data_IF_081290393599
#
_entry.id   IF_081290393599
#
_cell.length_a   1.000
_cell.length_b   1.000
_cell.length_c   1.000
_cell.angle_alpha   90.00
_cell.angle_beta   90.00
_cell.angle_gamma   90.00
#
_symmetry.space_group_name_H-M   'P 1'
#
loop_
_entity.id
_entity.type
_entity.pdbx_description
1 polymer ?
#
# COMPACT_ATOMS: atom_id res chain seq x y z
N UNK A 1 6.02 -19.97 -94.14
CA UNK A 1 4.74 -20.12 -93.41
C UNK A 1 5.59 -19.21 -91.92
N UNK A 2 4.94 -17.85 -92.21
CA UNK A 2 5.79 -17.04 -91.13
C UNK A 2 4.72 -16.97 -90.30
N UNK A 3 4.80 -16.74 -88.56
CA UNK A 3 3.78 -16.53 -87.51
C UNK A 3 3.97 -15.22 -87.12
N UNK A 4 2.90 -14.08 -86.98
CA UNK A 4 2.17 -13.19 -86.07
C UNK A 4 3.29 -12.41 -85.64
N UNK A 5 2.85 -10.74 -85.76
CA UNK A 5 2.89 -9.75 -84.86
C UNK A 5 1.53 -9.28 -84.66
N UNK A 6 1.43 -9.21 -83.14
CA UNK A 6 0.09 -8.29 -83.14
C UNK A 6 0.11 -8.25 -81.39
N UNK A 7 0.22 -6.91 -80.77
CA UNK A 7 -0.35 -6.42 -79.65
C UNK A 7 -0.32 -6.42 -78.51
N UNK A 8 0.48 -5.77 -77.70
CA UNK A 8 0.15 -5.12 -76.16
C UNK A 8 -0.28 -4.22 -75.85
N UNK A 9 -1.19 -3.56 -74.41
CA UNK A 9 -1.21 -4.18 -74.03
C UNK A 9 -2.82 -4.17 -72.96
N UNK A 10 -3.50 -4.97 -72.07
CA UNK A 10 -4.71 -4.64 -71.41
C UNK A 10 -3.93 -4.64 -69.38
N UNK A 11 -3.79 -3.77 -69.11
CA UNK A 11 -3.56 -3.49 -67.24
C UNK A 11 -4.95 -3.87 -66.78
N UNK A 12 -4.30 -5.13 -66.00
CA UNK A 12 -5.52 -5.12 -64.62
C UNK A 12 -4.74 -5.81 -63.45
N UNK A 13 -4.64 -4.89 -62.64
CA UNK A 13 -4.75 -5.03 -61.04
C UNK A 13 -4.09 -6.14 -60.35
N UNK A 14 -2.65 -5.71 -59.67
CA UNK A 14 -2.24 -6.30 -58.61
C UNK A 14 -2.54 -5.42 -57.43
N UNK A 15 -3.31 -5.03 -56.95
CA UNK A 15 -3.83 -4.50 -55.48
C UNK A 15 -2.98 -4.76 -54.69
N UNK A 16 -1.73 -3.94 -54.38
CA UNK A 16 -0.41 -3.94 -53.18
C UNK A 16 -1.91 -4.02 -51.67
N UNK A 17 -1.62 -5.79 -51.13
CA UNK A 17 -2.34 -5.08 -50.10
C UNK A 17 -1.30 -4.85 -48.70
N UNK A 18 -1.13 -3.79 -48.77
CA UNK A 18 -0.45 -3.14 -47.69
C UNK A 18 -1.45 -3.38 -46.06
N UNK A 19 -0.72 -4.47 -45.40
CA UNK A 19 -1.37 -4.80 -44.63
C UNK A 19 -0.53 -4.26 -43.41
N UNK A 20 -1.13 -3.01 -43.01
CA UNK A 20 -1.24 -2.34 -41.92
C UNK A 20 -1.16 -3.07 -40.49
N UNK A 21 -0.25 -3.76 -40.03
CA UNK A 21 0.09 -3.76 -38.77
C UNK A 21 -0.36 -2.56 -37.55
N UNK A 22 -1.04 -3.48 -37.60
CA UNK A 22 -1.80 -1.82 -36.27
C UNK A 22 -1.06 -2.87 -35.08
N UNK A 23 0.17 -1.39 -34.41
CA UNK A 23 0.34 -1.72 -33.14
C UNK A 23 -0.57 -2.08 -32.39
N UNK A 24 -0.98 -3.24 -31.82
CA UNK A 24 -1.60 -3.21 -30.90
C UNK A 24 -0.49 -2.99 -29.56
N UNK A 25 -1.07 -1.81 -28.58
CA UNK A 25 -0.51 -1.41 -28.06
C UNK A 25 -0.82 -2.42 -26.88
N UNK A 26 -0.41 -3.47 -26.42
CA UNK A 26 -0.32 -4.50 -25.16
C UNK A 26 -0.43 -2.86 -24.13
N UNK A 27 -1.11 -2.54 -23.57
CA UNK A 27 -1.31 -1.81 -22.77
C UNK A 27 -1.47 -3.34 -21.66
N UNK A 28 0.18 -3.35 -20.93
CA UNK A 28 0.23 -4.05 -19.92
C UNK A 28 -1.05 -3.62 -18.86
N UNK A 29 -1.83 -4.77 -18.07
CA UNK A 29 -2.37 -4.90 -17.01
C UNK A 29 -1.48 -3.82 -16.03
N UNK A 30 -1.52 -2.60 -16.28
CA UNK A 30 -0.71 -1.77 -14.95
C UNK A 30 -1.80 -2.57 -14.25
N UNK A 31 -0.90 -3.33 -13.02
CA UNK A 31 -1.51 -3.74 -11.77
C UNK A 31 -2.32 -2.26 -11.08
N UNK A 32 -3.36 -2.70 -10.80
CA UNK A 32 -4.07 -1.59 -10.26
C UNK A 32 -3.25 -1.66 -9.20
N UNK A 33 -2.84 -0.46 -8.41
CA UNK A 33 -2.67 -0.10 -7.48
C UNK A 33 -3.78 -0.33 -6.26
N UNK A 34 -4.31 -1.49 -5.58
CA UNK A 34 -4.85 -1.57 -5.08
C UNK A 34 -4.38 -1.56 -3.64
N UNK A 35 -4.79 -0.27 -3.41
CA UNK A 35 -4.59 -0.12 -2.11
C UNK A 35 -6.14 -0.17 -0.80
N UNK A 36 -5.54 -0.74 0.19
CA UNK A 36 -6.74 -0.97 1.12
C UNK A 36 -7.21 0.15 2.13
N UNK A 37 -8.34 0.58 2.01
CA UNK A 37 -8.71 1.69 2.96
C UNK A 37 -9.48 0.98 3.78
N UNK A 38 -9.62 1.54 4.93
CA UNK A 38 -11.07 1.49 6.00
C UNK A 38 -10.19 1.48 7.26
N UNK A 39 -10.33 0.93 8.92
CA UNK A 39 -10.00 1.48 9.93
C UNK A 39 -10.70 0.19 11.37
N UNK A 40 -10.78 0.75 12.16
CA UNK A 40 -10.98 -0.06 13.12
C UNK A 40 -10.72 1.28 14.80
N UNK A 41 -10.01 0.39 15.27
CA UNK A 41 -9.76 1.02 17.27
C UNK A 41 -8.35 0.82 17.48
N UNK A 42 -8.29 1.96 17.97
CA UNK A 42 -6.67 1.79 18.80
C UNK A 42 -7.94 1.80 20.48
N UNK A 43 -6.95 1.79 21.41
CA UNK A 43 -7.74 1.55 22.72
C UNK A 43 -6.00 1.14 23.54
N UNK A 44 -6.34 2.18 24.73
CA UNK A 44 -4.97 1.85 25.60
C UNK A 44 -4.87 0.31 26.38
N UNK A 45 -3.84 -0.29 26.54
CA UNK A 45 -3.30 -1.19 27.16
C UNK A 45 -2.32 -1.52 28.26
N UNK A 46 -2.00 -0.16 28.79
CA UNK A 46 -1.48 0.62 29.83
C UNK A 46 -2.31 1.90 30.55
N UNK A 47 -2.21 1.95 31.61
CA UNK A 47 -2.66 3.04 32.24
C UNK A 47 -1.89 4.12 32.14
N UNK A 48 -0.88 3.80 31.70
CA UNK A 48 0.06 4.61 31.18
C UNK A 48 -0.19 6.09 30.34
N UNK A 49 -1.22 5.77 29.64
CA UNK A 49 -1.67 6.52 28.38
C UNK A 49 -2.96 7.67 28.79
N UNK A 50 -3.08 7.64 30.18
CA UNK A 50 -4.19 8.05 30.55
C UNK A 50 -3.75 9.50 31.18
N UNK A 51 -2.25 9.53 31.82
CA UNK A 51 -1.51 10.55 31.80
C UNK A 51 -1.27 11.63 30.42
N UNK A 52 -1.81 11.25 29.62
CA UNK A 52 -1.19 12.04 27.88
C UNK A 52 -2.68 12.29 27.38
N UNK A 53 -3.67 12.07 28.31
CA UNK A 53 -5.11 12.65 27.93
C UNK A 53 -5.72 10.97 26.86
N UNK A 54 -5.30 9.90 26.81
CA UNK A 54 -5.56 8.92 25.67
C UNK A 54 -6.06 7.46 26.73
N UNK A 55 -7.48 8.13 27.01
CA UNK A 55 -8.32 6.85 27.09
C UNK A 55 -9.52 6.31 26.80
N UNK A 56 -9.50 5.04 27.01
CA UNK A 56 -10.91 4.60 26.84
C UNK A 56 -10.32 3.64 24.93
N UNK A 57 -11.79 4.05 24.09
CA UNK A 57 -11.56 3.38 23.04
C UNK A 57 -11.80 4.84 21.65
N UNK A 58 -10.29 4.62 20.57
CA UNK A 58 -10.58 5.21 19.85
C UNK A 58 -11.09 5.00 18.30
N UNK A 59 -11.24 5.24 17.49
CA UNK A 59 -11.69 5.09 16.06
C UNK A 59 -10.80 5.38 15.09
N UNK A 60 -10.26 5.20 14.27
CA UNK A 60 -9.32 5.33 13.52
C UNK A 60 -9.66 5.39 12.15
N UNK A 61 -9.13 5.67 10.85
CA UNK A 61 -8.96 4.85 9.93
C UNK A 61 -7.79 4.75 9.28
N UNK A 62 -7.60 3.73 8.31
CA UNK A 62 -6.35 3.26 7.85
C UNK A 62 -6.45 3.31 6.35
N UNK A 63 -5.02 3.36 5.54
CA UNK A 63 -4.97 3.26 4.13
C UNK A 63 -3.81 1.92 4.27
N UNK A 64 -3.72 1.41 3.63
CA UNK A 64 -2.29 0.32 3.43
C UNK A 64 -2.08 0.37 2.13
N UNK A 65 -1.37 0.54 1.69
CA UNK A 65 -0.02 0.29 0.06
C UNK A 65 0.89 -0.86 0.66
N UNK A 66 0.25 -1.92 -0.07
CA UNK A 66 1.20 -3.10 0.07
C UNK A 66 2.37 -2.98 -0.68
N UNK A 67 3.70 -3.67 -0.24
CA UNK A 67 4.88 -4.01 -1.13
C UNK A 67 4.45 -4.58 -2.19
N UNK A 68 5.93 -3.94 -2.85
CA UNK A 68 5.52 -4.48 -4.66
C UNK A 68 4.41 -4.15 -5.65
N UNK A 69 4.15 -2.96 -5.00
CA UNK A 69 2.86 -2.47 -6.03
C UNK A 69 3.98 -0.74 -6.43
N UNK A 70 3.35 -0.39 -7.34
CA UNK A 70 4.08 0.79 -8.39
C UNK A 70 4.33 1.81 -7.67
N UNK A 71 3.52 2.47 -6.68
CA UNK A 71 4.33 3.53 -5.99
C UNK A 71 4.91 2.85 -4.14
N UNK A 72 5.45 1.32 -4.05
CA UNK A 72 6.22 1.10 -2.88
C UNK A 72 7.24 0.24 -3.28
N UNK A 73 8.35 0.14 -2.81
CA UNK A 73 9.44 -0.79 -3.10
C UNK A 73 8.93 -2.13 -2.64
N UNK A 74 9.84 -3.23 -3.46
CA UNK A 74 9.77 -4.91 -3.37
C UNK A 74 9.14 -5.45 -1.97
N UNK A 75 10.03 -4.90 -1.36
CA UNK A 75 10.05 -5.43 0.23
C UNK A 75 9.45 -4.40 1.36
N UNK A 76 8.45 -3.25 1.27
CA UNK A 76 8.02 -2.37 2.30
C UNK A 76 6.80 -2.16 1.68
N UNK A 77 5.88 -2.10 2.55
CA UNK A 77 4.14 -2.10 2.78
C UNK A 77 4.37 -0.46 3.82
N UNK A 78 3.28 -0.12 2.88
CA UNK A 78 3.52 1.50 3.66
C UNK A 78 1.54 1.60 4.42
N UNK A 79 1.34 1.88 5.63
CA UNK A 79 0.59 2.09 6.52
C UNK A 79 0.71 3.56 7.01
N UNK A 80 -0.58 4.46 6.99
CA UNK A 80 -0.91 5.66 7.28
C UNK A 80 -2.02 5.40 8.06
N UNK A 81 -2.31 5.61 9.41
CA UNK A 81 -3.32 5.76 10.47
C UNK A 81 -3.93 7.24 10.50
N UNK A 82 -5.43 7.29 10.60
CA UNK A 82 -5.79 8.65 10.66
C UNK A 82 -6.59 8.34 11.57
N UNK A 83 -5.84 9.15 12.81
CA UNK A 83 -6.26 9.66 14.43
C UNK A 83 -7.19 11.12 14.13
N UNK A 84 -8.12 11.29 15.32
CA UNK A 84 -8.59 12.48 15.61
C UNK A 84 -8.22 13.40 15.94
N UNK A 85 -7.07 13.48 16.04
CA UNK A 85 -5.84 14.11 16.49
C UNK A 85 -4.72 14.27 15.82
N UNK A 86 -4.36 13.50 14.74
CA UNK A 86 -3.07 13.11 13.86
C UNK A 86 -3.24 12.08 12.81
N UNK A 87 -1.77 12.43 12.57
CA UNK A 87 -1.74 10.98 11.69
C UNK A 87 -0.52 10.03 11.60
N UNK A 88 -0.30 8.68 11.88
CA UNK A 88 0.85 8.08 11.70
C UNK A 88 1.00 7.14 10.83
N UNK A 89 2.16 7.51 10.44
CA UNK A 89 2.69 6.36 8.75
C UNK A 89 4.22 5.85 9.24
N UNK A 90 3.83 4.44 8.75
CA UNK A 90 5.33 3.61 9.19
C UNK A 90 5.26 2.54 7.81
N UNK A 91 6.51 2.59 7.18
CA UNK A 91 6.66 1.39 6.67
C UNK A 91 7.02 0.06 6.95
N UNK A 92 7.01 -1.13 6.96
CA UNK A 92 7.16 -2.49 7.32
C UNK A 92 6.80 -3.55 6.02
N UNK A 93 8.15 -4.47 6.55
CA UNK A 93 8.18 -5.32 5.67
C UNK A 93 7.44 -6.79 5.89
N UNK A 94 6.60 -6.81 4.55
CA UNK A 94 5.00 -8.22 5.14
C UNK A 94 5.99 -9.28 4.81
N UNK A 95 6.99 -9.68 3.83
CA UNK A 95 8.01 -11.23 4.18
C UNK A 95 8.22 -11.71 5.08
N UNK A 96 8.75 -10.78 6.15
CA UNK A 96 8.92 -11.75 7.72
C UNK A 96 7.38 -11.64 8.54
N UNK A 97 6.80 -12.21 7.94
CA UNK A 97 5.23 -12.41 8.92
C UNK A 97 5.72 -13.22 10.05
N UNK A 98 6.11 -13.02 10.77
CA UNK A 98 6.91 -13.33 12.20
C UNK A 98 5.70 -13.88 12.87
N UNK A 99 5.38 -14.57 13.70
CA UNK A 99 4.33 -14.94 14.15
C UNK A 99 4.57 -14.33 15.84
N UNK A 100 6.01 -13.47 16.06
CA UNK A 100 6.28 -12.51 17.08
C UNK A 100 5.99 -10.82 17.33
N UNK A 101 5.47 -10.70 18.07
CA UNK A 101 5.26 -9.35 17.94
C UNK A 101 7.17 -8.64 18.38
N UNK A 102 7.43 -8.30 17.01
CA UNK A 102 8.97 -7.59 16.99
C UNK A 102 8.61 -6.13 16.70
N UNK A 103 9.53 -5.20 17.18
CA UNK A 103 9.56 -3.60 16.96
C UNK A 103 10.13 -3.57 15.19
N UNK A 104 9.40 -2.65 14.90
CA UNK A 104 10.13 -2.61 13.05
C UNK A 104 10.95 -1.65 13.43
N UNK A 105 12.19 -1.89 12.48
CA UNK A 105 13.41 -1.41 12.39
C UNK A 105 13.43 0.49 12.27
N UNK A 106 12.08 0.25 11.01
CA UNK A 106 11.45 1.57 10.60
C UNK A 106 10.87 2.25 11.63
N UNK A 107 11.71 3.85 11.49
CA UNK A 107 11.14 4.92 12.72
C UNK A 107 9.61 5.35 11.86
N UNK A 108 8.18 4.97 13.02
CA UNK A 108 7.73 5.74 12.50
C UNK A 108 7.26 6.97 12.33
N UNK A 109 6.83 7.72 11.37
CA UNK A 109 6.27 8.91 11.10
C UNK A 109 5.38 9.09 11.46
N UNK A 110 5.40 10.80 12.32
CA UNK A 110 4.02 11.19 12.63
C UNK A 110 3.70 12.31 12.96
N UNK A 111 2.53 12.74 12.64
CA UNK A 111 2.18 14.26 12.83
C UNK A 111 1.26 14.44 13.86
N UNK A 112 0.94 15.69 14.95
CA UNK A 112 0.15 15.64 15.91
C UNK A 112 0.46 16.98 15.75
N UNK A 113 -0.87 17.94 15.43
CA UNK A 113 -1.15 19.03 14.82
C UNK A 113 0.08 20.12 14.81
N UNK A 114 1.21 19.76 14.22
CA UNK A 114 1.82 20.53 13.67
C UNK A 114 3.03 19.02 13.20
N UNK A 115 3.94 19.62 12.27
CA UNK A 115 4.97 18.61 11.11
C UNK A 115 5.90 18.14 12.22
N UNK A 116 6.22 17.06 12.86
CA UNK A 116 7.04 16.87 14.27
C UNK A 116 7.46 15.48 14.22
N UNK A 117 8.42 15.50 13.75
CA UNK A 117 9.03 14.28 14.01
C UNK A 117 10.87 14.18 15.27
N UNK A 118 10.35 13.49 15.82
CA UNK A 118 11.80 13.54 17.27
C UNK A 118 12.86 13.21 16.34
N UNK A 119 14.19 14.18 16.64
CA UNK A 119 15.04 13.51 17.09
C UNK A 119 15.60 11.79 17.33
N UNK A 120 14.82 11.69 18.48
CA UNK A 120 15.48 10.46 19.05
C UNK A 120 13.59 10.14 19.02
N UNK A 121 12.99 9.26 18.48
CA UNK A 121 12.00 8.26 18.47
C UNK A 121 11.95 7.40 19.33
N UNK A 122 11.20 7.13 20.46
CA UNK A 122 10.75 6.42 21.66
C UNK A 122 9.92 5.36 21.07
N UNK A 123 8.80 6.11 20.13
CA UNK A 123 7.40 4.64 19.83
C UNK A 123 8.04 3.99 18.80
N UNK A 124 7.69 2.93 19.16
CA UNK A 124 8.11 1.64 18.67
C UNK A 124 6.93 0.81 18.43
N UNK A 125 6.59 0.23 17.61
CA UNK A 125 5.66 -0.60 16.73
C UNK A 125 5.63 -2.32 16.52
N UNK A 126 4.93 -3.00 16.99
CA UNK A 126 5.13 -4.21 17.41
C UNK A 126 3.95 -5.02 16.76
N UNK A 127 3.98 -5.69 15.39
CA UNK A 127 3.00 -6.13 14.44
C UNK A 127 2.51 -7.54 15.54
N UNK A 128 1.76 -7.89 16.03
CA UNK A 128 1.28 -9.15 15.65
C UNK A 128 0.41 -9.58 15.05
N UNK A 129 0.06 -9.14 14.07
CA UNK A 129 -0.91 -9.60 12.78
C UNK A 129 -0.76 -8.81 11.52
N UNK A 130 -0.30 -9.43 10.74
CA UNK A 130 0.34 -9.04 9.58
C UNK A 130 -1.22 -8.56 8.55
N UNK A 131 -1.26 -7.72 7.65
CA UNK A 131 -2.10 -7.73 6.74
C UNK A 131 -1.55 -8.70 5.13
N UNK A 132 -2.56 -9.45 4.56
CA UNK A 132 -2.60 -10.28 3.71
C UNK A 132 -3.27 -9.40 2.18
N UNK A 133 -2.39 -9.33 1.54
CA UNK A 133 -2.63 -8.75 0.19
C UNK A 133 -3.19 -9.40 -0.78
N UNK A 134 -3.43 -10.91 -0.91
CA UNK A 134 -4.32 -11.63 -1.47
C UNK A 134 -5.35 -11.84 -1.41
N UNK A 135 -6.01 -11.24 -0.18
CA UNK A 135 -7.23 -11.29 0.33
C UNK A 135 -8.06 -9.67 -0.03
N UNK A 136 -9.46 -10.05 -0.12
CA UNK A 136 -10.42 -8.75 -0.89
C UNK A 136 -10.25 -7.82 0.68
N UNK A 137 -10.77 -8.52 1.58
CA UNK A 137 -10.28 -7.88 3.11
C UNK A 137 -9.36 -8.46 3.91
N UNK A 138 -8.77 -7.64 4.58
CA UNK A 138 -7.21 -7.89 5.63
C UNK A 138 -8.02 -7.49 7.15
N UNK A 139 -7.00 -7.98 7.62
CA UNK A 139 -7.27 -7.44 9.31
C UNK A 139 -5.55 -7.43 9.50
N UNK A 140 -5.36 -5.92 10.45
CA UNK A 140 -3.98 -6.04 11.21
C UNK A 140 -4.22 -5.86 12.47
N UNK A 141 -3.37 -6.37 13.31
CA UNK A 141 -3.01 -6.24 14.79
C UNK A 141 -2.50 -5.75 14.61
N UNK A 142 -1.85 -4.40 15.72
CA UNK A 142 -0.18 -4.37 16.68
C UNK A 142 -0.38 -3.37 17.02
N UNK A 143 0.32 -3.67 18.44
CA UNK A 143 0.98 -2.63 19.45
C UNK A 143 1.78 -1.37 19.15
N UNK A 144 1.79 -0.36 19.51
CA UNK A 144 2.35 0.84 19.75
C UNK A 144 3.45 1.24 21.21
N UNK A 145 4.58 0.93 21.59
CA UNK A 145 4.69 1.06 22.90
C UNK A 145 5.54 2.83 22.74
N UNK A 146 5.43 3.00 24.12
CA UNK A 146 5.75 5.03 24.33
C UNK A 146 4.86 5.61 23.21
N UNK A 147 3.95 4.85 23.23
CA UNK A 147 2.80 5.93 22.30
C UNK A 147 3.22 7.77 22.04
N UNK A 148 2.82 8.27 21.19
CA UNK A 148 3.34 9.80 21.49
C UNK A 148 4.56 9.91 22.36
N UNK A 149 5.25 9.66 22.08
CA UNK A 149 6.92 9.49 22.84
C UNK A 149 6.39 9.83 24.52
N UNK A 150 5.33 8.77 24.84
CA UNK A 150 5.04 9.26 26.50
C UNK A 150 5.65 7.93 27.11
N UNK A 151 6.60 7.84 28.03
CA UNK A 151 6.88 6.32 28.62
C UNK A 151 5.79 5.53 29.43
N UNK A 152 5.99 4.58 29.00
CA UNK A 152 4.90 3.48 29.29
C UNK A 152 3.26 3.71 28.63
N UNK A 153 3.19 4.25 27.82
CA UNK A 153 1.65 4.59 27.01
C UNK A 153 1.66 3.68 26.32
N UNK A 154 0.95 2.70 26.29
CA UNK A 154 1.17 1.12 25.46
C UNK A 154 -0.70 1.69 24.51
N UNK A 155 -0.48 1.65 23.58
CA UNK A 155 -1.86 1.35 22.61
C UNK A 155 -1.78 0.14 22.16
N UNK A 156 -2.88 -0.81 21.95
CA UNK A 156 -3.10 -1.94 20.49
C UNK A 156 -4.07 -1.46 19.49
N UNK A 157 -3.90 -1.83 18.30
CA UNK A 157 -4.67 -1.38 17.23
C UNK A 157 -5.46 -2.08 16.43
N UNK A 158 -6.64 -2.83 16.49
CA UNK A 158 -7.18 -3.84 15.56
C UNK A 158 -7.63 -2.61 14.08
N UNK A 159 -7.33 -3.66 13.09
CA UNK A 159 -8.01 -2.94 11.40
C UNK A 159 -8.63 -4.10 10.82
N UNK A 160 -9.49 -3.77 10.44
CA UNK A 160 -10.06 -4.34 9.08
C UNK A 160 -10.07 -3.53 7.85
N UNK A 161 -9.56 -3.63 6.94
CA UNK A 161 -9.21 -2.89 5.92
C UNK A 161 -9.60 -3.72 4.23
N UNK A 162 -10.21 -2.98 3.69
CA UNK A 162 -10.87 -4.01 2.09
C UNK A 162 -10.27 -2.89 1.21
N UNK A 163 -9.87 -3.88 -0.12
CA UNK A 163 -9.28 -3.77 -1.41
C UNK A 163 -10.29 -2.75 -1.67
N UNK A 164 -9.90 -1.42 -2.70
CA UNK A 164 -11.05 -0.35 -3.52
C UNK A 164 -10.91 -0.70 -5.09
#
# INVERSE_FOLDING_TARGET
MSTKVTGWPARRGWISALALVGSVVVASPGQAATEYFGGGYMYAWSDGCAAIGWTGTHQILARWAPQATPENSWNTSHITLLLPTGTISFGFDTSQQRREFQPLPTTPSYVWNDVWTPSNPRMQIIIGEAPNPWQDQTRMVFGLTNFSESDNCEMRVVLTMSKL
#
